data_IF_015736301130
#
_entry.id   IF_015736301130
#
_cell.length_a   1.000
_cell.length_b   1.000
_cell.length_c   1.000
_cell.angle_alpha   90.00
_cell.angle_beta   90.00
_cell.angle_gamma   90.00
#
_symmetry.space_group_name_H-M   'P 1'
#
loop_
_entity.id
_entity.type
_entity.pdbx_description
1 polymer ?
#
# COMPACT_ATOMS: atom_id res chain seq x y z
N UNK A 1 -6.86 6.72 4.92
CA UNK A 1 -6.53 6.14 5.75
C UNK A 1 -7.22 6.37 7.51
N UNK A 2 -7.14 7.60 8.04
CA UNK A 2 -8.26 7.37 9.58
C UNK A 2 -9.21 6.73 9.31
N UNK A 3 -10.50 7.22 8.37
CA UNK A 3 -11.11 6.24 8.27
C UNK A 3 -11.12 4.66 8.09
N UNK A 4 -10.05 4.51 8.01
CA UNK A 4 -9.63 2.25 7.83
C UNK A 4 -9.22 2.05 9.14
N UNK A 5 -8.35 2.87 9.55
CA UNK A 5 -7.63 3.12 10.94
C UNK A 5 -8.85 2.59 12.05
N UNK A 6 -10.03 3.51 12.10
CA UNK A 6 -11.17 3.76 13.12
C UNK A 6 -12.19 2.75 12.50
N UNK A 7 -11.84 2.10 11.13
CA UNK A 7 -12.95 0.97 10.95
C UNK A 7 -12.41 -0.63 11.44
N UNK A 8 -10.91 -0.61 11.55
CA UNK A 8 -10.12 -1.65 11.75
C UNK A 8 -9.79 -1.87 13.53
N UNK A 9 -10.27 -0.77 14.04
CA UNK A 9 -10.51 -1.04 15.33
C UNK A 9 -11.60 -1.48 15.50
N UNK A 10 -12.53 -1.19 15.47
CA UNK A 10 -14.06 -1.20 15.40
C UNK A 10 -14.16 -2.69 14.90
N UNK A 11 -13.88 -3.74 13.92
CA UNK A 11 -13.78 -4.48 13.51
C UNK A 11 -12.76 -5.54 14.44
N UNK A 12 -11.81 -5.19 15.10
CA UNK A 12 -10.57 -5.61 16.17
C UNK A 12 -11.51 -5.59 17.50
N UNK A 13 -12.55 -4.80 18.29
CA UNK A 13 -12.72 -4.89 19.67
C UNK A 13 -14.44 -5.38 19.38
N UNK A 14 -14.68 -6.17 17.92
CA UNK A 14 -15.91 -7.12 17.58
C UNK A 14 -17.15 -7.10 17.30
N UNK A 15 -17.19 -4.71 17.20
CA UNK A 15 -18.18 -4.47 17.01
C UNK A 15 -19.63 -4.71 16.13
N UNK A 16 -20.69 -5.08 16.16
CA UNK A 16 -21.80 -5.35 15.10
C UNK A 16 -21.40 -4.69 13.56
N UNK A 17 -21.16 -5.75 12.72
CA UNK A 17 -21.02 -4.98 11.51
C UNK A 17 -19.35 -4.56 10.85
N UNK A 18 -18.69 -4.49 11.96
CA UNK A 18 -17.41 -4.08 12.19
C UNK A 18 -16.82 -4.40 10.91
N UNK A 19 -17.04 -6.04 10.11
CA UNK A 19 -15.97 -6.73 9.58
C UNK A 19 -16.81 -5.40 8.21
N UNK A 20 -18.24 -5.52 7.90
CA UNK A 20 -18.41 -5.11 6.86
C UNK A 20 -17.89 -3.41 6.78
N UNK A 21 -18.12 -2.66 7.40
CA UNK A 21 -17.35 -1.12 7.40
C UNK A 21 -16.08 -1.61 7.19
N UNK A 22 -15.05 -1.95 7.73
CA UNK A 22 -13.91 -2.41 7.42
C UNK A 22 -13.51 -2.56 6.27
N UNK A 23 -14.39 -3.39 5.66
CA UNK A 23 -14.08 -3.88 3.95
C UNK A 23 -14.54 -3.35 3.48
N UNK A 24 -15.36 -2.16 3.51
CA UNK A 24 -16.33 -1.10 2.45
C UNK A 24 -15.26 0.34 2.61
N UNK A 25 -14.46 0.11 4.00
CA UNK A 25 -13.17 1.41 4.03
C UNK A 25 -12.02 1.10 3.63
N UNK A 26 -11.54 -0.46 3.22
CA UNK A 26 -10.31 -0.62 2.60
C UNK A 26 -10.65 -1.01 1.22
N UNK A 27 -11.72 -1.00 0.65
CA UNK A 27 -12.02 -1.03 -0.52
C UNK A 27 -12.17 0.48 -1.37
N UNK A 28 -12.49 1.34 -0.39
CA UNK A 28 -12.51 2.96 -0.79
C UNK A 28 -11.49 3.17 -0.49
N UNK A 29 -10.11 2.96 0.13
CA UNK A 29 -8.46 3.06 0.48
C UNK A 29 -7.91 2.79 -0.62
N UNK A 30 -8.37 1.31 -1.25
CA UNK A 30 -7.60 0.71 -2.62
C UNK A 30 -8.06 1.44 -3.59
N UNK A 31 -9.28 1.68 -4.20
CA UNK A 31 -9.58 2.40 -5.49
C UNK A 31 -9.07 3.90 -5.02
N UNK A 32 -8.81 4.82 -3.95
CA UNK A 32 -8.37 5.75 -3.93
C UNK A 32 -6.57 5.58 -4.01
N UNK A 33 -6.01 4.70 -3.70
CA UNK A 33 -4.72 4.51 -4.12
C UNK A 33 -4.52 4.56 -5.26
N UNK A 34 -5.09 3.47 -5.98
CA UNK A 34 -4.80 2.78 -7.00
C UNK A 34 -5.13 4.44 -8.31
N UNK A 35 -5.93 4.63 -7.91
CA UNK A 35 -5.95 6.46 -8.72
C UNK A 35 -5.33 7.19 -8.58
N UNK A 36 -4.50 7.30 -7.77
CA UNK A 36 -3.48 8.34 -7.03
C UNK A 36 -2.10 7.29 -7.76
N UNK A 37 -1.87 6.11 -7.69
CA UNK A 37 -0.96 5.86 -8.72
C UNK A 37 -1.38 6.04 -10.53
N UNK A 38 -2.14 5.88 -10.66
CA UNK A 38 -2.56 5.85 -12.10
C UNK A 38 -1.93 7.06 -12.49
N UNK A 39 -2.82 8.52 -11.70
CA UNK A 39 -2.11 9.44 -12.00
C UNK A 39 -0.94 10.01 -11.91
N UNK A 40 0.10 9.20 -11.14
CA UNK A 40 1.30 9.94 -10.97
C UNK A 40 1.60 9.15 -12.26
N UNK A 41 1.29 8.36 -12.91
CA UNK A 41 2.30 7.06 -13.84
C UNK A 41 2.04 7.55 -15.28
N UNK A 42 0.70 8.00 -15.00
CA UNK A 42 0.27 8.56 -16.76
C UNK A 42 0.20 10.32 -16.86
N UNK A 43 0.07 11.00 -15.48
CA UNK A 43 0.16 12.75 -15.73
C UNK A 43 1.67 13.04 -15.10
N UNK A 44 1.73 12.94 -14.50
CA UNK A 44 2.90 13.21 -13.63
C UNK A 44 4.24 13.15 -14.10
N UNK A 45 4.60 11.83 -13.78
CA UNK A 45 5.83 11.15 -14.57
C UNK A 45 6.31 11.63 -15.69
N UNK A 46 5.66 11.62 -16.57
CA UNK A 46 5.95 11.88 -18.05
C UNK A 46 6.19 13.64 -18.21
N UNK A 47 5.56 14.43 -17.34
CA UNK A 47 5.69 15.56 -17.26
C UNK A 47 6.99 16.09 -16.55
N UNK A 48 7.14 15.06 -15.65
CA UNK A 48 8.67 15.55 -14.75
C UNK A 48 9.50 14.55 -15.89
N UNK A 49 9.53 13.81 -16.84
CA UNK A 49 10.87 13.72 -17.75
C UNK A 49 10.54 14.69 -18.85
N UNK A 50 9.63 15.64 -18.86
CA UNK A 50 9.90 16.56 -20.09
C UNK A 50 10.27 17.42 -19.55
N UNK A 51 10.10 17.63 -18.18
CA UNK A 51 10.20 19.36 -17.90
C UNK A 51 11.48 19.62 -16.94
N UNK A 52 11.87 18.28 -16.16
CA UNK A 52 12.81 18.89 -14.91
C UNK A 52 14.05 18.91 -15.55
N UNK A 53 14.86 19.81 -14.76
CA UNK A 53 16.17 20.11 -15.25
C UNK A 53 17.65 19.47 -14.41
N UNK A 54 18.68 18.90 -14.45
CA UNK A 54 19.49 18.06 -13.63
C UNK A 54 19.03 18.82 -12.25
N UNK A 55 19.10 20.13 -11.99
CA UNK A 55 19.17 20.73 -10.97
C UNK A 55 17.69 19.90 -9.87
N UNK A 56 16.64 19.66 -10.45
CA UNK A 56 15.35 19.58 -10.03
C UNK A 56 15.33 18.11 -9.42
N UNK A 57 15.90 17.40 -10.84
CA UNK A 57 16.41 15.76 -10.45
C UNK A 57 17.33 15.78 -9.10
N UNK A 58 18.54 16.46 -8.78
CA UNK A 58 18.98 16.04 -7.57
C UNK A 58 18.42 16.63 -6.37
N UNK A 59 17.45 17.77 -6.41
CA UNK A 59 16.91 18.03 -5.33
C UNK A 59 15.99 17.21 -4.98
N UNK A 60 15.37 16.73 -6.10
CA UNK A 60 14.12 14.88 -6.03
C UNK A 60 14.91 14.18 -4.93
N UNK A 61 15.89 13.88 -6.06
CA UNK A 61 17.55 12.30 -5.07
C UNK A 61 17.10 12.42 -3.74
N UNK A 62 17.76 13.54 -3.15
CA UNK A 62 18.25 14.32 -2.08
C UNK A 62 17.30 14.53 -1.11
N UNK A 63 15.53 14.78 -1.37
CA UNK A 63 14.44 14.44 -0.66
C UNK A 63 13.97 13.19 -0.64
N UNK A 64 14.26 12.06 -1.28
CA UNK A 64 14.28 10.61 -1.24
C UNK A 64 14.97 9.92 -0.05
N UNK A 65 16.05 10.89 -0.36
CA UNK A 65 17.12 10.27 0.40
C UNK A 65 17.01 10.48 1.92
N UNK A 66 16.97 11.72 2.01
CA UNK A 66 16.46 12.23 3.22
C UNK A 66 15.73 11.59 4.60
N UNK A 67 14.52 11.29 3.58
CA UNK A 67 13.29 10.74 4.10
C UNK A 67 12.25 9.84 3.30
N UNK A 68 12.75 8.56 2.75
CA UNK A 68 12.40 7.46 2.52
C UNK A 68 11.11 7.26 2.21
N UNK A 69 9.89 7.81 1.20
CA UNK A 69 8.78 7.73 1.44
C UNK A 69 8.31 6.22 1.45
N UNK A 70 9.23 5.10 0.88
CA UNK A 70 8.86 3.46 1.31
C UNK A 70 9.67 3.62 3.08
N UNK A 71 9.87 3.89 3.59
CA UNK A 71 10.24 3.64 4.70
C UNK A 71 9.48 2.86 5.59
N UNK A 72 7.94 3.44 5.60
CA UNK A 72 7.22 2.52 6.26
C UNK A 72 6.69 1.53 5.75
N UNK A 73 7.20 0.97 4.58
CA UNK A 73 6.49 0.08 3.98
C UNK A 73 7.86 -1.38 4.14
N UNK A 74 9.24 -0.96 4.77
CA UNK A 74 10.06 -1.76 4.75
C UNK A 74 9.82 -2.24 6.54
N UNK A 75 9.83 -3.18 6.46
CA UNK A 75 10.17 -4.20 8.13
C UNK A 75 11.20 -3.40 9.16
N UNK A 76 11.00 -2.86 9.88
CA UNK A 76 12.57 -2.56 10.63
C UNK A 76 13.08 -4.00 10.92
N UNK A 77 14.28 -3.96 11.60
CA UNK A 77 14.55 -4.88 11.83
C UNK A 77 14.12 -5.42 13.28
N UNK A 78 13.42 -6.25 13.48
CA UNK A 78 13.02 -7.16 14.56
C UNK A 78 11.15 -6.88 14.45
N UNK A 79 10.50 -6.19 13.24
CA UNK A 79 8.99 -6.41 12.97
C UNK A 79 8.82 -7.57 12.33
N UNK A 80 7.51 -7.84 12.20
CA UNK A 80 7.14 -8.86 11.41
C UNK A 80 7.59 -9.20 9.92
N UNK A 81 8.00 -10.15 9.08
CA UNK A 81 8.63 -9.98 8.03
C UNK A 81 7.45 -10.11 6.93
N UNK A 82 7.33 -8.93 7.25
CA UNK A 82 5.92 -8.23 5.68
C UNK A 82 6.67 -8.68 4.62
N UNK A 83 7.72 -9.29 4.38
CA UNK A 83 7.60 -10.08 2.87
C UNK A 83 6.93 -11.14 3.22
N UNK A 84 7.48 -12.25 4.33
CA UNK A 84 6.72 -13.67 4.64
C UNK A 84 5.31 -13.27 4.69
N UNK A 85 4.51 -12.25 4.70
CA UNK A 85 3.06 -12.10 5.19
C UNK A 85 2.73 -11.87 3.56
N UNK A 86 3.41 -10.75 2.78
CA UNK A 86 2.97 -10.47 1.69
C UNK A 86 3.27 -11.74 0.67
N UNK A 87 4.43 -12.40 0.70
CA UNK A 87 4.13 -13.87 -0.17
C UNK A 87 2.89 -14.73 0.43
N UNK A 88 2.88 -14.72 1.30
CA UNK A 88 1.62 -16.09 1.65
C UNK A 88 0.66 -14.94 0.91
N UNK A 89 0.21 -13.55 1.33
CA UNK A 89 -0.86 -13.20 0.17
C UNK A 89 -1.16 -13.09 -0.89
N UNK A 90 0.14 -13.31 -1.51
CA UNK A 90 0.77 -13.49 -3.33
C UNK A 90 0.03 -15.24 -3.39
N UNK A 91 1.04 -15.94 -2.44
CA UNK A 91 0.67 -17.48 -2.75
C UNK A 91 -1.20 -17.53 -2.75
N UNK A 92 -2.01 -17.16 -1.68
CA UNK A 92 -3.39 -17.63 -1.85
C UNK A 92 -4.22 -16.26 -2.76
N UNK A 93 -3.78 -15.65 -3.11
CA UNK A 93 -4.48 -14.20 -3.99
C UNK A 93 -4.66 -15.66 -5.33
N UNK A 94 -5.90 -15.58 -5.58
CA UNK A 94 -6.17 -15.82 -7.06
C UNK A 94 -5.52 -15.07 -8.17
N UNK A 95 -5.24 -16.32 -9.63
CA UNK A 95 -4.64 -15.24 -10.66
C UNK A 95 -5.57 -14.54 -10.89
N UNK A 96 -5.16 -13.22 -11.87
CA UNK A 96 -4.20 -12.67 -12.38
C UNK A 96 -3.27 -12.44 -11.23
N UNK A 97 -3.36 -11.92 -9.93
CA UNK A 97 -3.00 -11.64 -9.00
C UNK A 97 -2.02 -12.05 -7.85
N UNK A 98 -2.57 -13.22 -8.32
CA UNK A 98 -1.34 -14.50 -7.15
C UNK A 98 -1.66 -15.93 -7.80
N UNK A 99 -1.35 -16.86 -6.82
CA UNK A 99 -1.01 -18.46 -7.39
C UNK A 99 -2.02 -19.34 -7.25
N UNK A 100 -2.77 -18.52 -6.63
CA UNK A 100 -4.42 -19.06 -6.14
C UNK A 100 -4.02 -20.84 -5.68
N UNK A 101 -3.37 -20.60 -4.38
CA UNK A 101 -2.69 -22.01 -3.85
C UNK A 101 -3.94 -22.21 -2.69
N UNK A 102 -4.99 -21.49 -2.28
CA UNK A 102 -5.78 -21.71 -1.35
C UNK A 102 -6.37 -20.87 -0.34
N UNK A 103 -7.20 -21.06 0.95
CA UNK A 103 -6.81 -19.27 1.64
C UNK A 103 -6.11 -19.65 2.20
N UNK A 104 -5.57 -18.11 2.98
CA UNK A 104 -4.52 -17.76 3.69
C UNK A 104 -4.38 -18.91 4.96
N UNK A 105 -3.35 -19.15 5.05
CA UNK A 105 -3.08 -20.00 6.65
C UNK A 105 -1.84 -19.45 7.49
N UNK A 106 -2.85 -19.06 8.71
CA UNK A 106 -2.34 -18.08 9.44
C UNK A 106 -1.46 -19.37 10.66
N UNK A 107 0.11 -18.84 10.75
CA UNK A 107 1.00 -20.05 11.46
C UNK A 107 0.27 -20.15 12.50
#
# INVERSE_FOLDING_TARGET
IKALEAALGQYVTGEAGGFDAFKAAFEAYADFYREHMLLEEREVLPLILQHFTAEDWARAEAGFLADDPLRGTRAKAGEEDFTRIFSKLVEAAPAPIGLGGGPYKAD
#
